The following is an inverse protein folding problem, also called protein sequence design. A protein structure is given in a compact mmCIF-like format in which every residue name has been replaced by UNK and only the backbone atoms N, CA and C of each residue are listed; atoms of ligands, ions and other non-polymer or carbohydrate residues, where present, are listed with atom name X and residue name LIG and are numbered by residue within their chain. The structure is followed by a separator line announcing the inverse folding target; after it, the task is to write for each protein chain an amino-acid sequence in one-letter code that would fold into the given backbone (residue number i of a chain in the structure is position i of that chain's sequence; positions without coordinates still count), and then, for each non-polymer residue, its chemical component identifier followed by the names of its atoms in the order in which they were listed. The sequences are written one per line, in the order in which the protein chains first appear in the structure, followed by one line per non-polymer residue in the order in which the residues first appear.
data_IF_610239943004
#
_entry.id   IF_610239943004
#
_cell.length_a   1.000
_cell.length_b   1.000
_cell.length_c   1.000
_cell.angle_alpha   90.00
_cell.angle_beta   90.00
_cell.angle_gamma   90.00
#
_symmetry.space_group_name_H-M   'P 1'
#
loop_
_entity.id
_entity.type
_entity.pdbx_description
1 polymer ?
#
# COMPACT_ATOMS: atom_id res chain seq x y z
N UNK A 1 -5.73 15.01 -0.32
CA UNK A 1 -5.89 16.21 -1.60
C UNK A 1 -5.86 15.78 -2.48
N UNK A 2 -7.30 15.83 -3.00
CA UNK A 2 -7.69 15.73 -4.82
C UNK A 2 -7.58 17.21 -5.53
N UNK A 3 -6.47 17.30 -6.05
CA UNK A 3 -6.31 18.54 -6.46
C UNK A 3 -7.25 18.44 -7.88
N UNK A 4 -8.38 19.14 -7.65
CA UNK A 4 -9.40 19.42 -8.67
C UNK A 4 -8.73 20.29 -10.27
N UNK A 5 -7.90 19.92 -10.95
CA UNK A 5 -7.51 21.36 -11.89
C UNK A 5 -8.55 21.10 -12.67
N UNK A 6 -9.74 21.10 -12.74
CA UNK A 6 -10.92 21.53 -13.64
C UNK A 6 -10.11 22.48 -15.19
N UNK A 7 -9.49 22.64 -15.83
CA UNK A 7 -9.41 23.21 -17.44
C UNK A 7 -10.59 23.51 -18.23
N UNK A 8 -11.76 24.48 -17.17
CA UNK A 8 -12.55 25.31 -17.51
C UNK A 8 -12.51 26.51 -18.12
N UNK A 9 -12.70 26.97 -19.20
CA UNK A 9 -13.01 28.54 -19.44
C UNK A 9 -14.30 29.60 -18.78
N UNK A 10 -13.62 30.16 -17.85
CA UNK A 10 -14.69 31.01 -17.37
C UNK A 10 -15.44 31.65 -18.14
N UNK A 11 -15.46 32.16 -19.41
CA UNK A 11 -16.03 32.47 -20.51
C UNK A 11 -16.91 31.45 -21.24
N UNK A 12 -16.72 30.25 -21.25
CA UNK A 12 -17.33 29.36 -21.61
C UNK A 12 -18.63 28.63 -21.13
N UNK A 13 -19.91 28.97 -21.41
CA UNK A 13 -20.96 28.75 -20.48
C UNK A 13 -21.05 27.11 -20.37
N UNK A 14 -22.02 26.83 -19.25
CA UNK A 14 -21.92 25.32 -18.88
C UNK A 14 -22.42 24.64 -20.14
N UNK A 15 -24.13 25.64 -20.47
CA UNK A 15 -24.84 25.00 -22.02
C UNK A 15 -24.68 25.86 -22.70
N UNK A 16 -24.84 25.74 -23.65
CA UNK A 16 -25.05 26.79 -24.86
C UNK A 16 -26.60 27.48 -25.13
N UNK A 17 -27.13 28.53 -25.83
CA UNK A 17 -28.31 28.49 -26.06
C UNK A 17 -29.39 27.56 -26.88
N UNK A 18 -28.13 26.76 -27.86
CA UNK A 18 -29.05 25.24 -28.45
C UNK A 18 -29.13 24.49 -27.50
N UNK A 19 -28.73 24.22 -25.64
CA UNK A 19 -28.94 23.22 -25.24
C UNK A 19 -27.46 22.40 -24.94
N UNK A 20 -27.07 22.30 -26.27
CA UNK A 20 -25.23 21.39 -25.86
C UNK A 20 -24.88 21.82 -24.92
N UNK A 21 -23.58 21.44 -24.08
CA UNK A 21 -22.67 21.44 -23.32
C UNK A 21 -21.80 22.57 -24.14
N UNK A 22 -21.32 23.04 -23.50
CA UNK A 22 -20.24 24.44 -24.19
C UNK A 22 -18.57 24.14 -23.81
N UNK A 23 -18.14 23.84 -24.33
CA UNK A 23 -16.52 23.92 -24.85
C UNK A 23 -15.64 24.79 -25.52
N UNK A 24 -16.33 25.76 -26.60
CA UNK A 24 -15.48 26.68 -26.90
C UNK A 24 -16.25 28.79 -26.38
N UNK A 25 -15.38 29.49 -26.80
CA UNK A 25 -15.85 30.97 -26.62
C UNK A 25 -16.04 31.37 -27.74
N UNK A 26 -15.98 30.78 -28.86
CA UNK A 26 -15.48 31.35 -30.55
C UNK A 26 -14.07 31.66 -30.80
N UNK A 27 -13.49 31.51 -30.09
CA UNK A 27 -11.77 31.31 -30.79
C UNK A 27 -11.97 30.04 -31.49
N UNK A 28 -11.56 30.12 -32.84
CA UNK A 28 -11.32 29.21 -33.39
C UNK A 28 -9.89 28.35 -33.77
N UNK A 29 -8.98 29.51 -32.90
CA UNK A 29 -7.05 28.89 -32.55
C UNK A 29 -7.47 27.51 -31.71
N UNK A 30 -8.29 27.28 -30.72
CA UNK A 30 -8.23 26.35 -30.16
C UNK A 30 -8.96 25.03 -29.64
N UNK A 31 -8.61 23.91 -29.79
CA UNK A 31 -9.28 23.03 -29.85
C UNK A 31 -10.34 22.52 -28.88
N UNK A 32 -11.59 22.21 -29.26
CA UNK A 32 -12.62 22.01 -28.34
C UNK A 32 -12.30 20.79 -27.25
N UNK A 33 -10.68 19.77 -27.65
CA UNK A 33 -10.48 18.79 -27.05
C UNK A 33 -9.59 19.78 -25.67
N UNK A 34 -9.12 20.78 -25.87
CA UNK A 34 -8.24 21.37 -24.85
C UNK A 34 -8.94 21.21 -23.15
N UNK A 35 -10.30 22.15 -23.58
CA UNK A 35 -11.09 22.15 -22.16
C UNK A 35 -12.46 20.91 -21.96
N UNK A 36 -12.42 20.35 -21.02
CA UNK A 36 -13.53 19.71 -20.68
C UNK A 36 -15.01 20.20 -19.87
N UNK A 37 -15.81 19.94 -20.01
CA UNK A 37 -17.29 20.82 -19.31
C UNK A 37 -17.15 19.70 -18.41
N UNK A 38 -17.22 20.16 -16.94
CA UNK A 38 -17.52 18.98 -16.00
C UNK A 38 -18.55 18.40 -15.28
N UNK A 39 -19.57 19.96 -15.76
CA UNK A 39 -21.19 19.13 -15.48
C UNK A 39 -21.08 17.81 -16.95
N UNK A 40 -21.18 18.27 -17.55
CA UNK A 40 -20.70 16.80 -18.87
C UNK A 40 -20.47 16.12 -18.34
N UNK A 41 -18.56 15.24 -17.85
CA UNK A 41 -18.14 14.37 -17.20
C UNK A 41 -18.55 14.06 -16.09
N UNK A 42 -19.61 14.70 -15.51
CA UNK A 42 -20.42 14.36 -14.33
C UNK A 42 -21.61 13.54 -15.04
N UNK A 43 -22.19 13.87 -15.66
CA UNK A 43 -22.60 13.13 -16.24
C UNK A 43 -22.63 11.49 -17.42
N UNK A 44 -21.42 11.64 -17.55
CA UNK A 44 -21.34 11.38 -18.62
C UNK A 44 -20.43 9.38 -18.34
N UNK A 45 -20.29 8.42 -18.59
CA UNK A 45 -19.89 7.67 -18.15
C UNK A 45 -20.37 6.48 -17.27
N UNK A 46 -19.64 5.31 -16.37
CA UNK A 46 -20.21 4.40 -15.85
C UNK A 46 -18.70 3.93 -14.72
N UNK A 47 -18.68 4.45 -14.04
CA UNK A 47 -17.33 3.38 -12.71
C UNK A 47 -18.05 2.90 -11.26
N UNK A 48 -18.06 1.59 -11.15
CA UNK A 48 -17.68 0.84 -10.41
C UNK A 48 -16.31 0.56 -9.56
N UNK A 49 -16.28 0.28 -8.07
CA UNK A 49 -15.00 0.20 -8.08
C UNK A 49 -15.01 -0.61 -6.98
N UNK A 50 -15.02 -1.63 -6.18
CA UNK A 50 -14.77 -2.52 -5.53
C UNK A 50 -14.01 -2.97 -4.92
N UNK A 51 -13.80 -2.84 -3.36
CA UNK A 51 -12.49 -3.51 -2.58
C UNK A 51 -13.16 -4.49 -1.77
N UNK A 52 -12.20 -5.24 -1.82
CA UNK A 52 -12.08 -6.83 -0.48
C UNK A 52 -11.17 -6.67 0.06
N UNK A 53 -11.50 -6.26 1.47
CA UNK A 53 -9.68 -6.99 2.30
C UNK A 53 -10.21 -7.47 3.53
N UNK A 54 -9.46 -8.80 3.93
CA UNK A 54 -9.19 -9.38 4.62
C UNK A 54 -8.05 -9.36 5.14
N UNK A 55 -7.75 -9.34 6.60
CA UNK A 55 -6.50 -9.10 7.16
C UNK A 55 -6.89 -10.08 8.72
N UNK A 56 -6.67 -11.44 8.37
CA UNK A 56 -6.63 -12.84 9.50
C UNK A 56 -5.02 -12.71 10.41
N UNK A 57 -5.32 -13.01 11.77
CA UNK A 57 -3.56 -13.27 11.87
C UNK A 57 -4.22 -14.17 13.34
N UNK A 58 -3.96 -15.66 13.63
CA UNK A 58 -3.87 -16.87 14.15
C UNK A 58 -2.38 -16.81 15.11
N UNK A 59 -2.32 -17.59 15.89
CA UNK A 59 -1.53 -17.78 17.01
C UNK A 59 -2.10 -18.60 18.48
N UNK A 60 -0.83 -19.14 18.49
CA UNK A 60 -1.06 -19.94 19.28
C UNK A 60 0.19 -19.62 20.79
N UNK A 61 0.41 -19.91 21.50
CA UNK A 61 1.66 -19.62 22.62
C UNK A 61 1.83 -20.90 23.81
N UNK A 62 2.51 -21.15 24.04
CA UNK A 62 2.73 -22.22 25.37
C UNK A 62 3.91 -22.01 26.16
N UNK A 63 3.73 -21.85 27.56
CA UNK A 63 5.10 -21.49 28.15
C UNK A 63 5.72 -23.12 28.45
N UNK A 64 7.25 -23.21 27.91
CA UNK A 64 7.62 -24.78 28.26
C UNK A 64 8.12 -24.82 29.56
N UNK A 65 8.58 -24.17 29.98
CA UNK A 65 8.93 -24.20 31.11
C UNK A 65 9.17 -22.52 32.04
N UNK A 66 9.10 -22.66 32.95
CA UNK A 66 9.00 -21.14 33.58
C UNK A 66 10.53 -20.22 33.11
N UNK A 67 9.97 -19.08 32.68
CA UNK A 67 10.30 -18.10 31.83
C UNK A 67 10.49 -17.94 30.27
N UNK A 68 10.51 -19.65 29.59
CA UNK A 68 10.58 -19.64 28.16
C UNK A 68 9.23 -20.08 27.49
N UNK A 69 8.77 -18.76 26.44
CA UNK A 69 7.63 -19.25 26.13
C UNK A 69 7.98 -20.07 24.48
N UNK A 70 7.34 -20.34 23.91
CA UNK A 70 7.44 -20.28 22.25
C UNK A 70 5.75 -20.01 21.76
N UNK A 71 5.87 -18.91 20.63
CA UNK A 71 4.79 -18.56 20.26
C UNK A 71 4.70 -18.91 18.60
N UNK A 72 3.80 -19.28 17.62
CA UNK A 72 4.13 -19.62 17.06
C UNK A 72 2.78 -18.75 16.04
N UNK A 73 2.68 -17.90 15.10
CA UNK A 73 1.68 -17.22 14.41
C UNK A 73 1.41 -17.62 12.64
N UNK A 74 0.19 -17.88 12.52
CA UNK A 74 -0.27 -17.21 11.21
C UNK A 74 -1.09 -16.50 10.19
N UNK A 75 -0.26 -15.61 9.69
CA UNK A 75 -1.94 -13.93 9.67
C UNK A 75 -1.59 -14.49 7.79
N UNK A 76 -2.96 -14.73 7.45
CA UNK A 76 -3.24 -13.91 5.83
C UNK A 76 -3.96 -12.76 5.61
N UNK A 77 -3.17 -12.19 4.51
CA UNK A 77 -3.73 -10.54 3.81
C UNK A 77 -4.74 -10.82 2.53
N UNK A 78 -5.95 -10.96 2.46
CA UNK A 78 -6.43 -10.56 1.00
C UNK A 78 -7.21 -9.60 0.87
N UNK A 79 -6.62 -9.18 -0.42
CA UNK A 79 -7.24 -7.77 -0.75
C UNK A 79 -7.43 -8.05 -2.59
N UNK A 80 -8.84 -7.57 -3.11
CA UNK A 80 -9.10 -7.45 -4.16
C UNK A 80 -9.63 -5.98 -4.60
N UNK A 81 -9.56 -5.66 -5.67
CA UNK A 81 -9.92 -4.66 -6.42
C UNK A 81 -10.84 -4.85 -7.84
N UNK A 82 -11.92 -4.86 -8.15
CA UNK A 82 -12.85 -4.84 -9.04
C UNK A 82 -13.09 -3.36 -9.54
N UNK A 83 -12.58 -3.09 -11.26
CA UNK A 83 -12.83 -1.66 -11.69
C UNK A 83 -13.54 -1.68 -12.50
N UNK A 84 -14.66 -1.42 -12.79
CA UNK A 84 -15.41 -1.61 -14.21
C UNK A 84 -15.59 -0.05 -14.32
N UNK A 85 -15.42 0.33 -15.92
CA UNK A 85 -15.07 1.77 -16.48
C UNK A 85 -15.95 1.25 -17.61
N UNK A 86 -17.02 2.41 -17.73
CA UNK A 86 -17.22 2.45 -19.18
C UNK A 86 -17.34 3.91 -19.35
N UNK A 87 -16.49 3.67 -20.41
CA UNK A 87 -16.03 5.49 -21.46
C UNK A 87 -17.76 5.13 -22.14
N UNK A 88 -18.44 6.67 -22.28
CA UNK A 88 -19.83 6.28 -23.52
C UNK A 88 -19.06 6.79 -24.76
N UNK A 89 -20.07 6.83 -25.97
CA UNK A 89 -19.44 7.45 -27.00
C UNK A 89 -19.01 9.16 -26.70
N UNK A 90 -18.29 9.32 -27.41
CA UNK A 90 -18.15 10.98 -27.13
C UNK A 90 -19.11 11.61 -28.11
N UNK A 91 -20.00 12.43 -27.07
CA UNK A 91 -20.85 13.14 -27.82
C UNK A 91 -20.17 13.55 -28.82
N UNK A 92 -21.43 14.03 -29.70
CA UNK A 92 -20.55 15.35 -31.02
C UNK A 92 -20.55 16.33 -30.16
N UNK A 93 -19.30 16.99 -30.56
CA UNK A 93 -19.27 18.20 -29.85
C UNK A 93 -19.91 19.26 -30.71
N UNK A 94 -20.66 20.39 -30.09
CA UNK A 94 -21.26 21.38 -31.32
C UNK A 94 -20.61 22.53 -30.83
N UNK A 95 -20.40 23.98 -31.74
CA UNK A 95 -20.31 25.23 -31.58
C UNK A 95 -21.56 25.90 -30.92
N UNK A 96 -21.47 26.97 -30.32
CA UNK A 96 -22.55 27.88 -30.03
C UNK A 96 -23.82 28.12 -31.15
N UNK A 97 -23.62 28.01 -32.62
CA UNK A 97 -24.20 28.08 -33.71
C UNK A 97 -24.43 26.63 -34.03
N UNK A 98 -24.21 25.77 -33.57
CA UNK A 98 -25.06 24.10 -33.81
C UNK A 98 -24.49 23.04 -34.54
N UNK A 99 -22.60 23.45 -35.46
CA UNK A 99 -22.29 23.38 -36.10
C UNK A 99 -21.69 22.04 -35.45
N UNK A 100 -21.31 20.84 -36.35
CA UNK A 100 -20.61 19.61 -35.27
C UNK A 100 -19.38 19.67 -35.41
N UNK A 101 -18.54 19.91 -34.39
CA UNK A 101 -16.96 20.12 -34.80
C UNK A 101 -16.05 18.63 -34.36
N UNK A 102 -17.11 17.27 -33.92
CA UNK A 102 -16.60 16.41 -33.77
C UNK A 102 -17.02 15.08 -34.39
N UNK A 103 -16.12 13.65 -34.75
CA UNK A 103 -16.95 12.55 -34.97
C UNK A 103 -17.15 11.79 -33.58
N UNK A 104 -18.47 10.72 -33.88
CA UNK A 104 -18.38 10.20 -32.65
C UNK A 104 -17.31 9.10 -32.49
N UNK A 105 -17.03 9.25 -31.43
CA UNK A 105 -16.60 7.82 -31.12
C UNK A 105 -16.94 7.19 -30.36
N UNK A 106 -15.99 5.69 -30.42
CA UNK A 106 -16.59 4.70 -29.62
C UNK A 106 -16.26 3.72 -28.50
N UNK A 107 -17.77 3.70 -27.59
CA UNK A 107 -17.83 3.71 -26.28
C UNK A 107 -16.67 2.63 -26.46
N UNK A 108 -16.82 2.12 -24.92
CA UNK A 108 -15.37 1.49 -24.44
C UNK A 108 -15.87 1.06 -22.70
N UNK A 109 -16.17 -0.20 -22.76
CA UNK A 109 -15.87 -0.99 -21.47
C UNK A 109 -14.36 -1.55 -21.06
N UNK A 110 -14.00 -1.16 -19.84
CA UNK A 110 -12.71 -1.87 -19.08
C UNK A 110 -12.73 -1.68 -18.18
N UNK A 111 -12.66 -3.54 -17.61
CA UNK A 111 -12.70 -4.16 -16.41
C UNK A 111 -10.96 -4.38 -16.18
N UNK A 112 -11.68 -4.36 -14.60
CA UNK A 112 -9.64 -4.36 -14.01
C UNK A 112 -9.98 -5.16 -12.62
N UNK A 113 -9.00 -6.10 -13.12
CA UNK A 113 -9.24 -6.97 -11.66
C UNK A 113 -7.68 -7.00 -11.16
N UNK A 114 -7.65 -6.77 -9.33
CA UNK A 114 -6.20 -7.00 -8.72
C UNK A 114 -6.86 -7.64 -7.69
N UNK A 115 -5.92 -8.78 -7.40
CA UNK A 115 -5.68 -9.59 -6.45
C UNK A 115 -4.50 -9.43 -5.84
N UNK A 116 -4.16 -9.45 -4.81
CA UNK A 116 -2.71 -9.49 -3.59
C UNK A 116 -3.67 -10.05 -2.35
N UNK A 117 -2.26 -11.37 -2.35
CA UNK A 117 -2.32 -11.81 -1.44
C UNK A 117 -1.22 -11.85 -0.72
N UNK A 118 -1.08 -12.32 0.45
CA UNK A 118 0.24 -12.74 1.56
C UNK A 118 0.10 -13.31 3.06
N UNK A 119 0.61 -14.46 2.92
CA UNK A 119 0.57 -14.68 4.23
C UNK A 119 1.98 -14.75 5.04
N UNK A 120 2.45 -14.82 6.16
CA UNK A 120 3.12 -14.69 7.40
C UNK A 120 2.71 -15.52 7.99
N UNK A 121 3.92 -16.77 8.04
CA UNK A 121 4.14 -17.43 9.69
C UNK A 121 5.65 -16.86 10.41
N UNK A 122 5.26 -17.01 11.34
CA UNK A 122 6.30 -16.44 12.37
C UNK A 122 6.42 -17.56 13.49
N UNK A 123 7.45 -17.88 14.12
CA UNK A 123 8.03 -18.48 15.09
C UNK A 123 8.48 -18.43 16.07
N UNK A 124 8.39 -17.78 17.37
CA UNK A 124 9.41 -17.04 18.10
C UNK A 124 9.03 -17.95 19.48
N UNK A 125 10.14 -17.85 20.00
CA UNK A 125 10.72 -18.27 21.73
C UNK A 125 11.42 -17.32 21.85
N UNK A 126 11.00 -16.91 23.35
CA UNK A 126 11.66 -15.90 24.21
C UNK A 126 11.82 -16.63 25.26
N UNK A 127 13.01 -16.75 26.29
CA UNK A 127 13.23 -16.57 27.26
C UNK A 127 13.59 -15.47 28.21
N UNK A 128 13.27 -15.12 30.15
CA UNK A 128 13.04 -14.60 30.47
C UNK A 128 13.44 -15.12 31.51
N UNK A 129 14.50 -14.36 32.42
CA UNK A 129 14.93 -15.07 33.60
C UNK A 129 15.88 -13.82 34.61
N UNK A 130 16.22 -13.56 35.76
CA UNK A 130 16.71 -12.72 36.30
C UNK A 130 17.46 -13.78 37.77
N UNK A 131 18.48 -12.96 38.04
CA UNK A 131 19.48 -13.78 38.73
C UNK A 131 20.07 -12.10 39.74
N UNK A 132 19.51 -12.22 41.26
CA UNK A 132 20.11 -11.13 41.76
C UNK A 132 19.50 -9.65 40.89
N UNK A 133 20.75 -9.02 40.60
CA UNK A 133 20.31 -7.56 40.17
C UNK A 133 20.32 -7.48 38.56
N UNK A 134 20.58 -9.20 38.04
CA UNK A 134 20.80 -8.96 36.58
C UNK A 134 19.36 -9.38 35.94
N UNK A 135 18.80 -8.82 35.04
CA UNK A 135 17.68 -9.19 34.19
C UNK A 135 17.79 -9.50 32.33
N UNK A 136 17.43 -10.78 32.31
CA UNK A 136 17.87 -11.28 30.62
C UNK A 136 16.32 -11.37 30.13
N UNK A 137 16.41 -10.71 28.90
CA UNK A 137 15.41 -11.23 27.74
C UNK A 137 15.48 -12.11 26.54
N UNK A 138 15.63 -12.83 26.34
CA UNK A 138 16.54 -13.65 24.85
C UNK A 138 15.17 -14.16 24.09
N UNK A 139 15.36 -13.52 22.94
CA UNK A 139 14.20 -13.99 21.90
C UNK A 139 15.12 -14.29 20.64
N UNK A 140 14.85 -15.45 19.61
CA UNK A 140 15.48 -16.18 18.74
C UNK A 140 14.04 -16.40 18.09
N UNK A 141 13.58 -16.08 16.63
CA UNK A 141 12.94 -15.55 15.94
C UNK A 141 12.83 -16.57 14.15
N UNK A 142 12.16 -16.83 13.65
CA UNK A 142 12.06 -17.09 12.43
C UNK A 142 10.97 -16.64 11.30
N UNK A 143 10.58 -16.13 10.45
CA UNK A 143 9.66 -15.60 9.81
C UNK A 143 9.46 -15.75 8.20
N UNK A 144 8.84 -16.24 7.79
CA UNK A 144 8.49 -16.16 5.99
C UNK A 144 7.01 -15.47 6.01
N UNK A 145 7.13 -14.45 4.89
CA UNK A 145 6.25 -13.98 4.07
C UNK A 145 6.65 -14.37 2.82
N UNK A 146 5.13 -14.46 1.96
CA UNK A 146 5.42 -14.53 0.46
C UNK A 146 3.76 -13.68 0.34
N UNK A 147 3.72 -13.14 -0.54
CA UNK A 147 3.14 -11.86 -1.58
C UNK A 147 3.18 -12.40 -2.64
N UNK A 148 1.81 -12.65 -3.34
CA UNK A 148 1.89 -12.62 -4.61
C UNK A 148 0.71 -11.28 -5.17
N UNK A 149 0.77 -10.70 -6.24
CA UNK A 149 -0.89 -10.30 -7.08
C UNK A 149 -0.43 -10.96 -8.29
N UNK A 150 -1.54 -10.83 -8.39
CA UNK A 150 -2.32 -11.01 -10.04
C UNK A 150 -3.47 -9.86 -10.46
N UNK A 151 -2.82 -9.14 -11.52
CA UNK A 151 -3.88 -8.42 -12.49
C UNK A 151 -4.07 -8.69 -13.61
N UNK A 152 -5.46 -8.24 -14.27
CA UNK A 152 -5.82 -8.38 -15.23
C UNK A 152 -6.98 -7.26 -15.81
N UNK A 153 -6.79 -7.05 -17.25
CA UNK A 153 -7.29 -6.17 -17.39
C UNK A 153 -8.16 -6.33 -18.43
N UNK A 154 -9.18 -6.47 -19.06
CA UNK A 154 -9.78 -6.77 -20.11
C UNK A 154 -10.76 -5.37 -20.98
N UNK A 155 -10.63 -5.03 -22.10
CA UNK A 155 -11.59 -4.29 -22.54
C UNK A 155 -12.39 -4.46 -24.29
N UNK A 156 -13.30 -4.38 -24.01
CA UNK A 156 -14.22 -4.04 -25.46
C UNK A 156 -14.66 -2.84 -25.99
N UNK A 157 -14.56 -2.59 -27.55
CA UNK A 157 -16.29 -1.14 -27.64
C UNK A 157 -16.90 -1.93 -28.55
N UNK A 158 -17.97 -0.96 -28.86
CA UNK A 158 -18.65 -1.10 -29.85
C UNK A 158 -19.94 -1.47 -29.19
N UNK A 159 -20.43 -0.89 -28.19
CA UNK A 159 -21.99 -1.15 -27.61
C UNK A 159 -23.17 -0.53 -28.05
N UNK A 160 -24.22 -1.26 -28.56
CA UNK A 160 -25.06 -0.74 -29.25
C UNK A 160 -25.57 0.72 -28.30
N UNK A 161 -25.69 0.93 -26.93
CA UNK A 161 -26.10 1.78 -26.10
C UNK A 161 -25.45 2.15 -25.08
N UNK A 162 -25.12 3.24 -24.40
CA UNK A 162 -24.44 3.89 -23.65
C UNK A 162 -24.98 3.32 -21.94
N UNK A 163 -25.76 2.33 -21.75
CA UNK A 163 -26.51 1.32 -20.52
C UNK A 163 -26.24 0.10 -20.44
N UNK A 164 -25.30 -0.35 -20.99
CA UNK A 164 -25.38 -1.62 -21.44
C UNK A 164 -23.41 -1.93 -20.51
N UNK A 165 -23.32 -2.22 -19.05
CA UNK A 165 -21.88 -2.31 -18.82
C UNK A 165 -21.11 -3.60 -18.67
N UNK A 166 -21.99 -4.72 -19.32
CA UNK A 166 -21.60 -5.75 -19.16
C UNK A 166 -20.33 -6.06 -20.54
N UNK A 167 -19.47 -6.59 -20.27
CA UNK A 167 -18.39 -6.97 -21.21
C UNK A 167 -19.10 -7.62 -22.65
N UNK A 168 -19.85 -8.52 -22.55
CA UNK A 168 -20.38 -9.44 -23.52
C UNK A 168 -21.15 -8.32 -24.77
N UNK A 169 -21.67 -6.93 -24.01
CA UNK A 169 -22.67 -5.70 -25.13
C UNK A 169 -21.40 -5.27 -26.01
N UNK A 170 -20.05 -5.20 -25.91
CA UNK A 170 -19.09 -4.42 -27.33
C UNK A 170 -19.55 -5.89 -28.04
N UNK A 171 -18.89 -5.65 -29.06
CA UNK A 171 -18.82 -6.08 -31.01
C UNK A 171 -17.45 -5.91 -31.35
N UNK A 172 -16.39 -4.79 -31.07
CA UNK A 172 -15.66 -4.77 -31.41
C UNK A 172 -14.26 -4.34 -30.27
N UNK A 173 -12.99 -4.39 -30.97
CA UNK A 173 -11.80 -4.31 -30.62
C UNK A 173 -11.62 -4.71 -29.04
N UNK A 174 -11.85 -6.21 -29.09
CA UNK A 174 -11.82 -6.67 -27.93
C UNK A 174 -9.79 -6.73 -27.69
N UNK A 175 -9.47 -6.91 -26.52
CA UNK A 175 -8.44 -6.76 -26.45
C UNK A 175 -8.10 -7.19 -24.21
N UNK A 176 -7.61 -7.78 -24.36
CA UNK A 176 -6.85 -8.67 -22.67
C UNK A 176 -5.43 -8.91 -22.89
N UNK A 177 -4.94 -8.19 -21.55
CA UNK A 177 -3.53 -7.82 -20.78
C UNK A 177 -3.62 -8.33 -18.98
N UNK A 178 -2.58 -9.30 -19.10
CA UNK A 178 -2.40 -9.57 -17.36
C UNK A 178 -1.11 -9.16 -17.45
N UNK A 179 -0.70 -9.49 -15.75
CA UNK A 179 0.86 -9.49 -15.44
C UNK A 179 0.70 -10.08 -13.59
N UNK A 180 1.46 -11.27 -13.60
CA UNK A 180 1.64 -11.53 -12.00
C UNK A 180 2.99 -11.46 -11.90
N UNK A 181 3.17 -10.97 -10.28
CA UNK A 181 4.99 -11.28 -9.26
C UNK A 181 4.10 -11.87 -8.01
N UNK A 182 5.31 -12.18 -8.12
CA UNK A 182 5.66 -12.99 -6.52
C UNK A 182 7.31 -12.69 -5.87
N UNK A 183 7.13 -12.56 -4.37
CA UNK A 183 8.13 -12.12 -3.80
C UNK A 183 7.60 -12.51 -2.36
N UNK A 184 9.28 -13.27 -1.89
CA UNK A 184 9.24 -13.81 -0.95
C UNK A 184 10.35 -13.18 0.26
N UNK A 185 10.22 -13.16 1.15
CA UNK A 185 10.80 -13.37 2.84
C UNK A 185 10.93 -14.15 3.47
N UNK A 186 12.12 -14.94 3.66
CA UNK A 186 12.73 -15.27 4.88
C UNK A 186 13.60 -14.31 5.83
N UNK A 187 13.47 -14.82 7.41
CA UNK A 187 14.14 -13.90 8.16
C UNK A 187 14.18 -14.97 9.21
N UNK A 188 15.70 -14.55 9.79
CA UNK A 188 15.98 -15.28 11.38
C UNK A 188 16.33 -14.18 11.87
N UNK A 189 15.67 -14.21 13.21
CA UNK A 189 16.53 -12.89 14.30
C UNK A 189 16.71 -13.44 15.57
N UNK A 190 17.46 -12.34 16.13
CA UNK A 190 18.16 -13.11 17.22
C UNK A 190 17.67 -11.34 18.01
N UNK A 191 16.94 -11.03 19.65
CA UNK A 191 17.35 -10.40 20.48
C UNK A 191 17.83 -10.39 21.82
N UNK A 192 18.38 -9.86 22.00
CA UNK A 192 19.23 -10.12 23.65
C UNK A 192 18.79 -8.80 24.61
N UNK A 193 18.46 -8.73 25.46
CA UNK A 193 18.13 -7.60 26.10
C UNK A 193 18.38 -7.66 27.88
N UNK A 194 19.34 -6.92 28.12
CA UNK A 194 20.21 -7.24 29.45
C UNK A 194 19.72 -5.82 30.49
N UNK A 195 19.56 -6.08 31.34
CA UNK A 195 19.12 -4.95 32.54
C UNK A 195 19.75 -5.00 33.64
N UNK A 196 20.77 -4.58 34.19
CA UNK A 196 21.91 -4.45 35.74
C UNK A 196 21.29 -3.12 36.45
N UNK A 197 20.05 -3.57 37.53
CA UNK A 197 19.97 -3.39 38.92
C UNK A 197 18.46 -1.66 38.06
N UNK A 198 18.37 -1.84 36.72
CA UNK A 198 17.57 -0.54 36.67
C UNK A 198 18.23 0.75 36.29
N UNK A 199 19.42 0.22 35.86
CA UNK A 199 20.31 1.26 35.79
C UNK A 199 21.11 1.19 33.74
N UNK A 200 21.67 0.16 34.06
CA UNK A 200 22.37 -0.07 32.62
C UNK A 200 21.84 -1.37 32.33
N UNK A 201 21.28 -0.28 30.71
CA UNK A 201 20.83 -1.09 29.63
C UNK A 201 21.39 -1.15 28.69
N UNK A 202 21.10 -2.76 27.95
CA UNK A 202 22.23 -3.10 27.14
C UNK A 202 20.91 -4.10 25.80
N UNK A 203 20.98 -3.46 24.66
CA UNK A 203 20.40 -4.70 23.38
C UNK A 203 20.87 -4.18 22.40
N UNK A 204 21.01 -6.02 22.10
CA UNK A 204 21.45 -6.71 20.85
C UNK A 204 20.45 -6.98 20.18
N UNK A 205 20.54 -7.09 19.22
CA UNK A 205 19.88 -7.66 17.90
C UNK A 205 20.75 -8.03 16.62
N UNK A 206 20.32 -8.89 16.21
CA UNK A 206 21.04 -9.57 14.62
C UNK A 206 19.54 -9.89 13.96
N UNK A 207 19.50 -9.21 12.89
CA UNK A 207 18.86 -10.09 12.01
C UNK A 207 19.61 -10.73 10.29
N UNK A 208 18.85 -11.58 9.90
CA UNK A 208 19.51 -12.42 8.61
C UNK A 208 18.41 -12.05 7.55
N UNK A 209 18.34 -11.73 6.84
CA UNK A 209 17.27 -11.62 5.90
C UNK A 209 17.47 -11.79 4.78
N UNK A 210 16.47 -12.91 4.50
CA UNK A 210 16.73 -13.11 2.42
C UNK A 210 15.70 -13.05 2.14
N UNK A 211 15.92 -12.47 0.78
CA UNK A 211 14.37 -12.03 -0.42
C UNK A 211 14.71 -13.17 -1.91
N UNK A 212 13.22 -12.77 -2.28
CA UNK A 212 13.53 -13.96 -3.46
C UNK A 212 13.95 -12.76 -4.90
N UNK A 213 14.11 -11.45 -4.42
CA UNK A 213 14.22 -10.70 -5.57
C UNK A 213 15.62 -10.35 -5.34
N UNK A 214 16.29 -10.97 -4.80
CA UNK A 214 17.62 -10.98 -5.14
C UNK A 214 18.73 -11.83 -5.64
N UNK A 215 19.75 -11.94 -6.23
CA UNK A 215 20.20 -13.41 -6.86
C UNK A 215 20.71 -13.90 -5.72
N UNK A 216 20.14 -15.27 -6.21
CA UNK A 216 21.05 -16.35 -5.30
C UNK A 216 22.17 -15.96 -4.60
N UNK A 217 23.07 -15.59 -5.17
CA UNK A 217 24.41 -15.07 -4.69
C UNK A 217 24.69 -14.42 -3.47
N UNK A 218 23.54 -13.31 -3.74
CA UNK A 218 23.61 -12.16 -2.62
C UNK A 218 21.95 -12.63 -1.82
N UNK A 219 21.52 -13.38 -2.08
CA UNK A 219 20.15 -13.11 -1.24
C UNK A 219 19.59 -13.04 -0.28
N UNK A 220 20.49 -13.42 0.86
CA UNK A 220 20.71 -13.05 2.40
C UNK A 220 21.83 -11.85 3.11
N UNK A 221 21.44 -11.09 3.58
CA UNK A 221 22.34 -10.18 4.49
C UNK A 221 21.91 -9.92 5.74
N UNK A 222 22.82 -9.93 6.50
CA UNK A 222 23.10 -9.48 8.30
C UNK A 222 22.99 -8.12 8.31
N UNK A 223 22.39 -7.83 9.92
CA UNK A 223 22.18 -6.38 10.14
C UNK A 223 21.81 -6.56 11.26
N UNK A 224 23.18 -6.41 11.98
CA UNK A 224 23.37 -6.24 13.51
C UNK A 224 22.83 -4.84 14.32
N UNK A 225 22.47 -4.59 15.23
CA UNK A 225 22.48 -3.46 15.75
C UNK A 225 22.49 -3.93 17.24
N UNK A 226 23.14 -2.68 18.36
CA UNK A 226 23.14 -2.70 19.74
C UNK A 226 22.93 -0.76 19.95
N UNK A 227 22.26 -1.12 21.47
CA UNK A 227 22.32 0.15 21.68
C UNK A 227 22.51 -0.17 23.57
N UNK A 228 23.01 1.06 23.87
CA UNK A 228 22.96 0.57 25.17
C UNK A 228 22.36 2.22 25.58
N UNK A 229 21.79 1.89 27.26
CA UNK A 229 20.85 3.40 28.22
C UNK A 229 21.59 3.32 29.38
N UNK A 230 21.84 4.57 29.90
CA UNK A 230 22.24 4.58 31.53
C UNK A 230 21.16 5.46 31.83
N UNK A 231 20.29 5.07 32.75
CA UNK A 231 19.42 5.09 34.05
C UNK A 231 19.83 6.28 35.01
N UNK A 232 20.51 7.24 34.85
CA UNK A 232 21.43 8.42 35.67
C UNK A 232 20.49 8.62 37.17
N UNK A 233 19.25 8.90 37.04
CA UNK A 233 18.21 8.97 38.32
C UNK A 233 17.82 7.68 39.07
N UNK A 234 18.40 6.48 38.22
CA UNK A 234 18.12 5.47 39.29
C UNK A 234 20.30 5.15 40.35
N UNK A 235 20.98 5.97 40.07
CA UNK A 235 22.07 6.20 40.98
C UNK A 235 21.79 7.09 42.11
N UNK A 236 22.81 6.33 43.32
CA UNK A 236 22.50 7.04 44.43
C UNK A 236 22.85 8.40 44.58
N UNK A 237 23.90 8.96 43.53
CA UNK A 237 24.40 10.42 43.47
C UNK A 237 22.96 10.79 43.05
N UNK A 238 22.05 10.69 42.07
CA UNK A 238 20.87 11.79 41.89
C UNK A 238 19.93 11.40 42.92
N UNK A 239 19.64 10.62 43.83
CA UNK A 239 18.70 10.40 45.17
C UNK A 239 18.37 11.83 45.50
N UNK A 240 19.28 13.35 45.50
CA UNK A 240 19.14 14.17 46.38
C UNK A 240 18.69 15.35 45.34
N UNK A 241 18.43 15.06 43.89
CA UNK A 241 18.01 15.84 42.96
C UNK A 241 16.60 16.15 42.06
N UNK A 242 16.30 16.81 43.59
CA UNK A 242 14.44 16.56 43.40
C UNK A 242 13.72 17.24 41.95
N UNK A 243 14.49 18.17 41.48
CA UNK A 243 13.92 18.81 40.38
C UNK A 243 13.79 18.15 38.97
N UNK A 244 14.71 16.75 39.18
CA UNK A 244 14.81 16.13 37.87
C UNK A 244 14.28 14.23 38.19
N UNK A 245 13.35 14.36 37.30
CA UNK A 245 12.35 13.02 37.65
C UNK A 245 13.24 11.79 37.26
N UNK A 246 13.55 11.98 35.69
CA UNK A 246 13.81 10.95 35.14
C UNK A 246 15.39 11.45 34.31
N UNK A 247 15.70 10.71 33.91
CA UNK A 247 17.35 11.38 33.29
C UNK A 247 18.30 10.26 32.47
N UNK A 248 18.25 9.69 31.43
CA UNK A 248 18.53 8.69 30.39
C UNK A 248 19.35 9.13 29.90
N UNK A 249 20.31 8.62 29.35
CA UNK A 249 21.60 8.94 28.31
C UNK A 249 21.42 7.41 27.58
N UNK A 250 21.49 7.45 25.99
CA UNK A 250 21.03 6.21 25.05
C UNK A 250 21.63 6.57 24.10
N UNK A 251 22.98 5.47 23.73
CA UNK A 251 23.26 5.70 22.23
C UNK A 251 23.09 4.28 21.88
N UNK A 252 23.20 4.10 20.30
CA UNK A 252 22.81 3.24 19.33
C UNK A 252 23.52 3.31 18.32
N UNK A 253 23.84 1.86 17.55
CA UNK A 253 24.20 1.81 16.20
C UNK A 253 23.71 0.34 15.79
N UNK A 254 23.37 0.08 14.27
CA UNK A 254 23.00 -0.32 13.72
C UNK A 254 23.01 -0.38 12.42
N UNK A 255 22.93 -1.50 11.63
CA UNK A 255 23.12 -1.68 9.85
C UNK A 255 21.65 -2.07 9.49
N UNK A 256 21.06 -1.04 9.14
CA UNK A 256 19.86 -1.59 7.99
C UNK A 256 20.15 -1.78 6.61
N UNK A 257 19.37 -2.58 5.93
CA UNK A 257 19.16 -2.73 4.68
C UNK A 257 17.21 -2.37 3.88
N UNK A 258 17.73 -1.96 2.56
CA UNK A 258 16.30 -2.02 1.95
C UNK A 258 16.74 -3.04 0.68
N UNK A 259 15.62 -3.61 0.87
CA UNK A 259 14.86 -4.83 -0.59
C UNK A 259 13.86 -3.71 -1.50
N UNK A 260 13.57 -2.89 -1.72
CA UNK A 260 12.71 -2.47 -2.19
C UNK A 260 13.72 -1.87 -3.64
N UNK A 261 14.02 -2.28 -4.76
CA UNK A 261 14.35 -1.96 -5.94
C UNK A 261 13.66 -1.31 -7.18
#
# INVERSE_FOLDING_TARGET
MRYLTWFTRPTVPVRYSNGHYGFLDGNPNISQSVFKNPIEALNMGYKDNKHYRFDGKFFGEIDIIKGLKFRSSLAYKYYMNDVTTFNPKNNIRYDAEGNALTTVGTNKLTDYHYLETTYINENILTYDFSVGKHSFNLLAGHSIQATRWDKNEASKQGFATDNIYEMDGGTMNDHVTGSAEESSLQSFFGRLNYNYGGRYLLEMNVRHDGSSRMPKAHRYATFPSFSGAWIMTNEKFMENVKFLHSLKLRGSWGKLGNQEI
#
